data_IF_219900106724
#
_entry.id   IF_219900106724
#
_cell.length_a   1.000
_cell.length_b   1.000
_cell.length_c   1.000
_cell.angle_alpha   90.00
_cell.angle_beta   90.00
_cell.angle_gamma   90.00
#
_symmetry.space_group_name_H-M   'P 1'
#
loop_
_entity.id
_entity.type
_entity.pdbx_description
1 polymer ?
#
# COMPACT_ATOMS: atom_id res chain seq x y z
N UNK A 1 -24.35 7.79 2.41
CA UNK A 1 -23.04 8.67 2.12
C UNK A 1 -21.59 8.00 2.31
N UNK A 2 -21.56 7.13 1.01
CA UNK A 2 -20.42 6.65 1.55
C UNK A 2 -19.65 7.32 0.13
N UNK A 3 -18.82 7.90 0.20
CA UNK A 3 -17.83 8.26 -0.76
C UNK A 3 -16.52 7.62 -0.98
N UNK A 4 -16.59 6.83 -2.00
CA UNK A 4 -15.33 5.81 -1.93
C UNK A 4 -14.26 6.99 -2.12
N UNK A 5 -13.95 7.84 -2.13
CA UNK A 5 -13.15 8.83 -1.76
C UNK A 5 -12.49 9.09 0.10
N UNK A 6 -13.12 9.06 0.44
CA UNK A 6 -13.14 8.90 1.76
C UNK A 6 -12.57 7.54 2.64
N UNK A 7 -13.36 6.63 1.69
CA UNK A 7 -12.32 5.29 2.58
C UNK A 7 -11.21 5.35 1.69
N UNK A 8 -10.51 5.22 0.64
CA UNK A 8 -9.55 5.30 -0.06
C UNK A 8 -8.23 6.37 1.07
N UNK A 9 -8.45 7.28 1.59
CA UNK A 9 -8.14 7.93 3.00
C UNK A 9 -7.86 7.41 3.54
N UNK A 10 -9.15 6.45 4.58
CA UNK A 10 -8.78 6.48 5.60
C UNK A 10 -7.36 4.58 5.38
N UNK A 11 -7.76 3.96 4.26
CA UNK A 11 -7.00 3.15 3.67
C UNK A 11 -5.20 3.42 3.68
N UNK A 12 -5.72 4.58 3.33
CA UNK A 12 -3.77 4.87 2.67
C UNK A 12 -3.60 5.34 3.97
N UNK A 13 -3.66 6.19 4.86
CA UNK A 13 -3.71 6.59 6.28
C UNK A 13 -3.03 5.53 6.95
N UNK A 14 -3.56 4.15 7.04
CA UNK A 14 -3.75 3.10 7.91
C UNK A 14 -2.30 2.46 7.19
N UNK A 15 -1.85 2.73 5.96
CA UNK A 15 -0.82 2.37 5.36
C UNK A 15 0.07 2.87 5.85
N UNK A 16 0.21 4.11 5.47
CA UNK A 16 1.05 5.21 6.38
C UNK A 16 1.93 5.07 7.57
N UNK A 17 0.57 4.39 8.94
CA UNK A 17 0.94 4.24 10.32
C UNK A 17 1.77 2.87 10.27
N UNK A 18 1.75 2.26 9.16
CA UNK A 18 2.61 0.98 8.70
C UNK A 18 4.66 1.44 8.68
N UNK A 19 4.32 2.88 8.65
CA UNK A 19 5.74 2.90 7.44
C UNK A 19 7.12 3.25 8.94
N UNK A 20 7.65 3.32 9.34
CA UNK A 20 9.22 3.84 9.72
C UNK A 20 8.60 5.16 10.54
N UNK A 21 8.40 5.56 11.89
CA UNK A 21 9.12 6.90 12.09
C UNK A 21 10.13 6.93 13.23
N UNK A 22 10.06 8.50 13.16
CA UNK A 22 11.13 8.81 14.10
C UNK A 22 10.55 10.36 15.05
N UNK A 23 10.82 10.02 16.15
CA UNK A 23 10.59 11.13 17.31
C UNK A 23 11.35 12.38 16.50
N UNK A 24 10.87 13.34 16.40
CA UNK A 24 10.78 14.89 16.14
C UNK A 24 10.88 15.89 17.00
N UNK A 25 11.70 16.80 17.75
CA UNK A 25 11.25 18.12 18.04
C UNK A 25 11.37 19.53 17.07
N UNK A 26 9.81 20.06 16.72
CA UNK A 26 9.89 21.02 15.86
C UNK A 26 9.60 22.33 17.03
N UNK A 27 10.56 23.57 16.16
CA UNK A 27 10.12 25.03 16.86
C UNK A 27 9.16 25.59 16.17
N UNK A 28 8.18 25.80 16.56
CA UNK A 28 6.21 26.42 16.01
C UNK A 28 7.41 28.17 15.33
N UNK A 29 6.79 28.84 14.50
CA UNK A 29 6.66 29.76 14.49
C UNK A 29 6.63 31.06 15.65
N UNK A 30 5.91 30.15 16.77
CA UNK A 30 6.08 31.15 17.89
C UNK A 30 6.68 30.75 18.84
N UNK A 31 7.66 30.01 18.34
CA UNK A 31 9.08 30.09 19.14
C UNK A 31 9.18 28.80 20.32
N UNK A 32 7.66 28.33 20.27
CA UNK A 32 7.62 27.27 21.41
C UNK A 32 8.37 25.83 20.71
N UNK A 33 8.40 25.12 21.70
CA UNK A 33 8.91 23.19 21.14
C UNK A 33 8.17 22.37 20.82
N UNK A 34 7.58 21.43 19.77
CA UNK A 34 6.36 20.93 19.87
C UNK A 34 7.08 18.84 19.99
N UNK A 35 6.98 18.27 20.44
CA UNK A 35 7.39 16.52 20.21
C UNK A 35 6.63 15.89 19.10
N UNK A 36 6.93 15.39 17.85
CA UNK A 36 5.93 15.23 17.05
C UNK A 36 7.00 14.12 16.21
N UNK A 37 6.47 13.71 15.43
CA UNK A 37 6.98 12.54 14.71
C UNK A 37 7.51 12.74 12.73
N UNK A 38 8.19 12.02 12.86
CA UNK A 38 8.61 12.46 11.18
C UNK A 38 9.00 10.88 10.48
N UNK A 39 7.98 11.08 9.87
CA UNK A 39 8.66 9.53 8.84
C UNK A 39 10.36 9.57 8.24
N UNK A 40 10.87 8.25 9.00
CA UNK A 40 11.96 7.91 8.10
C UNK A 40 12.07 8.22 6.39
N UNK A 41 13.21 8.63 5.52
CA UNK A 41 13.56 8.49 4.62
C UNK A 41 13.77 7.43 3.98
N UNK A 42 13.15 7.20 2.52
CA UNK A 42 13.18 5.79 1.65
C UNK A 42 11.79 5.37 2.07
N UNK A 43 10.25 6.27 2.06
CA UNK A 43 8.92 5.35 1.38
C UNK A 43 8.93 5.35 0.71
N UNK A 44 8.04 4.53 -0.66
CA UNK A 44 7.84 5.05 -2.12
C UNK A 44 6.25 4.21 -1.80
N UNK A 45 5.12 5.04 -2.56
CA UNK A 45 4.09 4.38 -2.67
C UNK A 45 4.11 4.23 -4.65
N UNK A 46 3.83 2.95 -4.80
CA UNK A 46 4.06 2.81 -6.20
C UNK A 46 2.34 1.87 -7.05
N UNK A 47 2.26 2.85 -7.87
CA UNK A 47 0.92 2.37 -8.59
C UNK A 47 1.90 1.27 -10.21
N UNK A 48 2.60 2.11 -10.42
CA UNK A 48 3.10 0.93 -11.88
C UNK A 48 4.79 1.03 -11.61
N UNK A 49 5.11 -0.64 -12.28
CA UNK A 49 6.20 -1.60 -12.09
C UNK A 49 7.50 -0.66 -12.89
N UNK A 50 7.61 -0.15 -13.59
CA UNK A 50 8.57 0.67 -14.56
C UNK A 50 9.52 1.42 -14.31
N UNK A 51 9.06 2.31 -13.37
CA UNK A 51 10.35 2.95 -12.87
C UNK A 51 10.67 3.06 -11.19
N UNK A 52 11.64 2.58 -10.65
CA UNK A 52 11.97 2.49 -9.86
C UNK A 52 13.02 3.63 -9.76
N UNK A 53 13.17 4.44 -8.13
CA UNK A 53 14.23 4.92 -7.62
C UNK A 53 15.43 4.21 -7.00
N UNK A 54 16.44 4.53 -7.70
CA UNK A 54 17.81 3.91 -7.73
C UNK A 54 18.34 3.42 -6.11
N UNK A 55 17.73 4.05 -5.30
CA UNK A 55 17.83 3.76 -3.85
C UNK A 55 16.52 2.27 -2.91
N UNK A 56 15.72 2.04 -4.10
CA UNK A 56 14.11 1.39 -3.79
C UNK A 56 14.74 0.20 -2.75
N UNK A 57 15.80 -0.39 -3.03
CA UNK A 57 16.02 -1.69 -2.37
C UNK A 57 16.27 -1.40 -0.46
N UNK A 58 16.62 -0.18 -0.41
CA UNK A 58 16.42 0.50 0.91
C UNK A 58 15.61 0.89 1.42
N UNK A 59 14.39 1.07 0.83
CA UNK A 59 12.88 1.82 0.74
C UNK A 59 11.67 0.62 1.12
N UNK A 60 11.12 1.20 2.33
CA UNK A 60 9.32 0.27 2.44
C UNK A 60 8.35 0.95 1.34
N UNK A 61 8.31 -0.30 0.54
CA UNK A 61 7.11 0.40 -0.45
C UNK A 61 5.39 -0.33 0.08
N UNK A 62 4.92 0.95 -0.17
CA UNK A 62 3.25 0.86 -0.13
C UNK A 62 2.92 0.27 -1.36
N UNK A 63 2.17 -0.61 -1.83
CA UNK A 63 1.85 -1.21 -2.68
C UNK A 63 0.10 -0.76 -2.90
N UNK A 64 0.08 0.19 -3.56
CA UNK A 64 -2.03 0.28 -3.94
C UNK A 64 -2.43 -0.18 -4.85
N UNK A 65 -3.19 -0.96 -4.45
CA UNK A 65 -4.02 -2.27 -5.09
C UNK A 65 -5.58 -2.14 -4.94
N UNK A 66 -6.47 -1.25 -5.43
CA UNK A 66 -7.89 -0.79 -4.79
C UNK A 66 -8.76 -1.97 -4.82
N UNK A 67 -8.58 -2.99 -5.67
CA UNK A 67 -9.56 -4.61 -6.00
C UNK A 67 -8.62 -5.59 -5.88
N UNK A 68 -8.67 -6.71 -5.01
CA UNK A 68 -7.66 -7.63 -5.05
C UNK A 68 -8.70 -8.67 -5.00
N UNK A 69 -8.81 -9.51 -7.22
CA UNK A 69 -9.49 -10.46 -7.68
C UNK A 69 -8.87 -12.00 -7.32
N UNK A 70 -7.45 -11.88 -8.16
CA UNK A 70 -6.62 -13.29 -8.31
C UNK A 70 -5.41 -12.58 -7.83
N UNK A 71 -5.04 -11.43 -7.78
CA UNK A 71 -3.71 -11.60 -6.95
C UNK A 71 -2.67 -11.44 -7.99
N UNK A 72 -2.64 -12.11 -9.17
CA UNK A 72 -1.50 -11.76 -10.06
C UNK A 72 -1.03 -10.56 -10.62
N UNK A 73 -1.82 -9.66 -10.79
CA UNK A 73 -1.23 -8.35 -10.98
C UNK A 73 -0.14 -7.88 -9.87
N UNK A 74 -0.22 -8.15 -8.81
CA UNK A 74 0.56 -8.24 -7.16
C UNK A 74 1.47 -8.70 -7.16
N UNK A 75 1.53 -10.24 -7.71
CA UNK A 75 2.39 -11.21 -7.89
C UNK A 75 3.32 -10.67 -8.73
N UNK A 76 3.18 -10.07 -9.75
CA UNK A 76 4.65 -9.67 -10.56
C UNK A 76 4.77 -8.37 -10.52
N UNK A 77 4.06 -7.65 -9.84
CA UNK A 77 4.89 -6.19 -9.00
C UNK A 77 5.48 -6.61 -7.98
N UNK A 78 5.46 -7.56 -7.28
CA UNK A 78 6.29 -8.08 -6.08
C UNK A 78 7.86 -8.72 -6.93
N UNK A 79 7.45 -9.48 -7.97
CA UNK A 79 8.76 -10.20 -8.33
C UNK A 79 9.31 -9.12 -9.15
N UNK A 80 8.70 -8.46 -9.43
CA UNK A 80 9.79 -7.20 -10.28
C UNK A 80 10.54 -6.38 -9.05
N UNK A 81 9.71 -6.07 -8.32
CA UNK A 81 10.30 -5.80 -6.87
C UNK A 81 11.41 -6.34 -6.25
N UNK A 82 11.66 -7.06 -6.30
CA UNK A 82 12.55 -8.53 -5.51
C UNK A 82 13.54 -8.43 -6.50
N UNK A 83 13.22 -8.53 -7.96
CA UNK A 83 14.40 -8.57 -8.60
C UNK A 83 14.92 -7.33 -8.84
N UNK A 84 14.55 -6.09 -8.40
CA UNK A 84 15.47 -4.65 -8.20
C UNK A 84 15.95 -5.20 -7.17
N UNK A 85 15.90 -6.10 -6.10
CA UNK A 85 16.87 -6.49 -5.02
C UNK A 85 16.45 -5.66 -3.85
N UNK A 86 14.72 -5.47 -3.70
CA UNK A 86 14.16 -5.21 -2.90
C UNK A 86 13.79 -6.23 -1.82
N UNK A 87 14.76 -6.48 -0.34
CA UNK A 87 14.29 -7.70 0.57
C UNK A 87 13.55 -7.34 1.35
N UNK A 88 12.22 -8.27 1.22
CA UNK A 88 10.74 -7.87 1.38
C UNK A 88 10.09 -8.06 2.83
N UNK A 89 9.77 -6.29 2.95
CA UNK A 89 8.59 -6.17 4.18
C UNK A 89 7.76 -5.13 3.20
N UNK A 90 6.69 -5.63 2.21
CA UNK A 90 5.58 -5.09 1.43
C UNK A 90 4.73 -4.85 2.44
N UNK A 91 4.00 -3.71 1.97
CA UNK A 91 2.73 -3.44 2.52
C UNK A 91 1.73 -3.02 0.83
N UNK A 92 0.93 -4.11 1.36
CA UNK A 92 -0.49 -4.02 -0.35
C UNK A 92 -1.95 -3.44 0.72
N UNK A 93 -1.86 -1.82 0.20
CA UNK A 93 -3.19 -1.69 0.18
C UNK A 93 -4.13 -1.88 -0.60
N UNK A 94 -5.18 -2.53 0.02
CA UNK A 94 -6.73 -2.91 -0.95
C UNK A 94 -8.10 -1.75 -0.53
N UNK A 95 -9.06 -1.73 -1.06
CA UNK A 95 -10.08 -1.73 -0.70
C UNK A 95 -11.01 -3.03 -0.41
N UNK A 96 -11.16 -3.86 -1.56
CA UNK A 96 -11.75 -5.03 -1.72
C UNK A 96 -10.63 -6.58 -1.98
N UNK A 97 -10.84 -7.36 -0.95
CA UNK A 97 -9.99 -8.41 -1.07
C UNK A 97 -11.07 -9.38 -1.31
N UNK A 98 -10.74 -10.64 -2.10
CA UNK A 98 -11.23 -11.85 -2.64
C UNK A 98 -10.61 -13.21 -1.81
N UNK A 99 -10.96 -13.91 -0.84
CA UNK A 99 -9.92 -14.55 0.26
C UNK A 99 -9.52 -15.96 -0.31
N UNK A 100 -10.43 -16.06 -1.28
CA UNK A 100 -10.17 -17.70 -1.70
C UNK A 100 -9.40 -18.11 -2.61
N UNK A 101 -8.82 -16.77 -3.59
CA UNK A 101 -8.24 -17.02 -4.66
C UNK A 101 -6.96 -16.08 -4.30
N UNK A 102 -6.97 -14.71 -3.87
CA UNK A 102 -5.36 -13.89 -3.95
C UNK A 102 -4.92 -13.62 -2.84
N UNK A 103 -5.17 -13.71 -1.35
CA UNK A 103 -4.54 -13.68 -0.17
C UNK A 103 -4.01 -15.38 0.42
N UNK A 104 -3.93 -16.19 -0.17
CA UNK A 104 -3.73 -17.71 -0.50
C UNK A 104 -2.68 -17.20 -1.12
N UNK A 105 -2.56 -17.11 -2.65
CA UNK A 105 -1.55 -16.96 -3.61
C UNK A 105 -0.65 -16.05 -3.16
N UNK A 106 -0.59 -15.21 -2.56
CA UNK A 106 0.25 -13.68 -2.46
C UNK A 106 0.74 -14.47 -0.89
N UNK A 107 0.19 -15.24 0.01
CA UNK A 107 0.81 -14.97 1.11
C UNK A 107 1.39 -16.48 1.03
N UNK A 108 1.58 -17.54 0.24
CA UNK A 108 2.01 -18.73 -0.13
C UNK A 108 3.17 -18.48 -1.26
N UNK A 109 3.74 -17.62 -1.67
CA UNK A 109 4.71 -17.17 -2.35
C UNK A 109 5.40 -15.52 -1.87
N UNK A 110 4.69 -14.95 -1.33
CA UNK A 110 5.61 -13.67 -0.09
C UNK A 110 5.07 -13.39 1.17
N UNK A 111 5.64 -14.59 2.15
CA UNK A 111 6.07 -14.36 3.16
C UNK A 111 5.65 -13.13 4.29
N UNK A 112 6.49 -12.76 3.76
CA UNK A 112 6.71 -11.22 4.38
C UNK A 112 5.65 -10.22 4.01
N UNK A 113 4.75 -10.39 3.60
CA UNK A 113 3.78 -9.16 2.90
C UNK A 113 2.53 -8.79 3.48
N UNK A 114 2.79 -7.50 4.10
CA UNK A 114 1.10 -7.27 4.96
C UNK A 114 0.47 -7.16 3.51
N UNK A 115 -0.77 -7.37 3.73
CA UNK A 115 -2.02 -6.89 3.26
C UNK A 115 -2.75 -6.44 4.07
N UNK A 116 -3.25 -5.08 4.17
CA UNK A 116 -4.31 -4.57 4.56
C UNK A 116 -5.33 -4.02 3.36
N UNK A 117 -6.87 -4.52 3.84
CA UNK A 117 -7.77 -4.22 3.38
C UNK A 117 -8.82 -3.48 4.00
N UNK A 118 -10.12 -3.19 3.26
CA UNK A 118 -11.43 -2.85 4.23
C UNK A 118 -12.61 -3.94 4.45
N UNK A 119 -12.50 -4.23 3.41
CA UNK A 119 -13.23 -5.45 3.06
C UNK A 119 -13.04 -6.55 2.40
N UNK A 120 -13.67 -7.46 3.03
CA UNK A 120 -13.20 -9.32 2.01
C UNK A 120 -14.49 -9.44 1.60
N UNK A 121 -14.38 -9.64 0.33
CA UNK A 121 -15.98 -10.12 0.07
C UNK A 121 -15.77 -11.24 -0.74
N UNK A 122 -16.52 -12.31 -1.01
CA UNK A 122 -16.90 -14.00 -2.00
C UNK A 122 -16.11 -13.71 -3.16
N UNK A 123 -16.66 -12.58 -3.90
CA UNK A 123 -16.34 -11.94 -5.45
C UNK A 123 -15.65 -10.78 -5.80
N UNK A 124 -14.99 -10.18 -6.59
CA UNK A 124 -14.59 -8.47 -6.61
C UNK A 124 -15.30 -7.79 -6.96
N UNK A 125 -15.80 -6.79 -6.57
CA UNK A 125 -16.56 -5.84 -6.74
C UNK A 125 -16.08 -5.25 -8.25
N UNK A 126 -16.20 -5.83 -9.26
CA UNK A 126 -15.18 -4.77 -11.01
C UNK A 126 -16.28 -3.91 -10.60
N UNK A 127 -17.52 -3.96 -11.21
CA UNK A 127 -18.20 -2.66 -11.27
C UNK A 127 -18.03 -1.66 -10.42
N UNK A 128 -17.63 -1.84 -9.24
CA UNK A 128 -17.28 -0.64 -8.48
C UNK A 128 -16.34 -0.12 -8.94
N UNK A 129 -14.65 -0.30 -9.64
CA UNK A 129 -13.88 -0.86 -10.18
C UNK A 129 -14.03 0.55 -11.20
N UNK A 130 -14.75 -0.47 -12.06
CA UNK A 130 -15.56 0.64 -12.99
C UNK A 130 -16.04 2.10 -12.87
N UNK A 131 -16.96 2.15 -12.00
CA UNK A 131 -17.35 3.70 -11.82
C UNK A 131 -16.60 4.39 -10.93
N UNK A 132 -15.30 3.55 -10.05
CA UNK A 132 -14.47 4.29 -9.26
C UNK A 132 -13.71 5.07 -10.19
N UNK A 133 -12.88 4.27 -11.04
CA UNK A 133 -11.72 4.57 -11.75
C UNK A 133 -12.21 5.68 -13.45
N UNK A 134 -13.84 5.47 -13.55
CA UNK A 134 -14.20 6.48 -14.65
C UNK A 134 -13.81 5.25 -15.86
N UNK A 135 -13.89 3.84 -15.86
CA UNK A 135 -13.39 3.06 -17.06
C UNK A 135 -14.59 2.71 -17.28
N UNK A 136 -16.05 3.02 -17.00
CA UNK A 136 -17.19 2.65 -18.00
C UNK A 136 -17.15 3.60 -19.44
#
# INVERSE_FOLDING_TARGET
IFTPERIKIRVVEEGLNQLPYRECTVTTPTGHKYDGLKFEKGNCGMLNSTQFPPDINRRKVLLIYPILSTGNTVIEAVRVLTEHGLRAKHILLSLFSTPHGTCKSIIQEFTEITILTTEVHPVAPTHFGQRYFGTD
#
